data_IF_317798799273
#
_entry.id   IF_317798799273
#
_cell.length_a   1.000
_cell.length_b   1.000
_cell.length_c   1.000
_cell.angle_alpha   90.00
_cell.angle_beta   90.00
_cell.angle_gamma   90.00
#
_symmetry.space_group_name_H-M   'P 1'
#
loop_
_entity.id
_entity.type
_entity.pdbx_description
1 polymer ?
#
# COMPACT_ATOMS: atom_id res chain seq x y z
N UNK A 1 -27.95 -12.71 8.50
CA UNK A 1 -28.11 -11.40 8.34
C UNK A 1 -26.70 -10.73 7.22
N UNK A 2 -27.20 -10.53 6.38
CA UNK A 2 -26.38 -10.14 5.26
C UNK A 2 -25.59 -8.93 4.74
N UNK A 3 -24.23 -9.30 5.16
CA UNK A 3 -23.54 -8.09 4.84
C UNK A 3 -22.65 -7.96 3.75
N UNK A 4 -23.48 -6.59 2.67
CA UNK A 4 -23.16 -6.66 1.30
C UNK A 4 -22.13 -5.64 1.17
N UNK A 5 -20.89 -5.96 0.60
CA UNK A 5 -20.13 -4.82 0.49
C UNK A 5 -20.05 -4.44 -1.09
N UNK A 6 -20.12 -3.24 -1.54
CA UNK A 6 -20.38 -3.16 -3.01
C UNK A 6 -19.21 -2.00 -3.07
N UNK A 7 -18.35 -2.80 -3.39
CA UNK A 7 -17.01 -1.59 -4.07
C UNK A 7 -17.71 -1.02 -5.47
N UNK A 8 -18.18 -0.03 -5.30
CA UNK A 8 -18.79 1.22 -6.41
C UNK A 8 -17.28 1.75 -6.37
N UNK A 9 -16.97 1.69 -8.22
CA UNK A 9 -16.02 2.16 -8.55
C UNK A 9 -16.32 3.81 -9.09
N UNK A 10 -15.99 4.43 -7.84
CA UNK A 10 -16.03 6.47 -8.21
C UNK A 10 -14.50 6.74 -8.59
N UNK A 11 -13.68 6.06 -9.08
CA UNK A 11 -12.49 6.05 -9.98
C UNK A 11 -12.82 6.57 -11.30
N UNK A 12 -12.64 7.99 -11.81
CA UNK A 12 -11.99 8.19 -13.32
C UNK A 12 -10.80 7.89 -13.14
N UNK A 13 -10.46 6.65 -13.64
CA UNK A 13 -9.23 5.88 -13.74
C UNK A 13 -9.36 4.44 -14.07
N UNK A 14 -8.20 3.89 -14.55
CA UNK A 14 -8.90 2.26 -15.79
C UNK A 14 -8.93 1.22 -14.49
N UNK A 15 -10.01 0.92 -13.91
CA UNK A 15 -10.34 -0.45 -13.50
C UNK A 15 -10.99 -0.43 -12.51
N UNK A 16 -12.73 -0.83 -12.47
CA UNK A 16 -13.30 -0.95 -11.33
C UNK A 16 -12.58 -2.64 -11.03
N UNK A 17 -12.07 -2.54 -10.13
CA UNK A 17 -11.53 -3.76 -9.82
C UNK A 17 -12.18 -4.37 -8.38
N UNK A 18 -12.56 -5.44 -8.75
CA UNK A 18 -13.47 -6.18 -8.02
C UNK A 18 -12.48 -6.80 -6.99
N UNK A 19 -12.60 -6.23 -5.49
CA UNK A 19 -11.43 -6.59 -4.56
C UNK A 19 -12.29 -7.87 -3.15
N UNK A 20 -11.46 -8.68 -3.60
CA UNK A 20 -11.72 -9.63 -2.50
C UNK A 20 -11.84 -9.39 -0.97
N UNK A 21 -13.26 -9.92 -0.05
CA UNK A 21 -12.81 -9.57 1.38
C UNK A 21 -13.38 -10.69 1.82
N UNK A 22 -12.68 -10.51 2.91
CA UNK A 22 -13.70 -11.48 4.36
C UNK A 22 -14.08 -10.83 5.28
N UNK A 23 -15.03 -11.13 5.62
CA UNK A 23 -15.98 -10.91 6.91
C UNK A 23 -16.25 -11.86 8.27
N UNK A 24 -15.54 -11.28 9.10
CA UNK A 24 -15.13 -11.89 10.79
C UNK A 24 -15.91 -11.60 11.24
N UNK A 25 -16.89 -11.93 12.06
CA UNK A 25 -17.76 -12.20 12.98
C UNK A 25 -17.33 -12.03 14.50
N UNK A 26 -17.18 -10.78 15.23
CA UNK A 26 -16.89 -10.73 16.49
C UNK A 26 -17.91 -10.93 17.49
N UNK A 27 -17.31 -11.63 18.76
CA UNK A 27 -18.18 -11.85 19.69
C UNK A 27 -19.04 -10.41 20.54
N UNK A 28 -18.97 -9.41 20.72
CA UNK A 28 -19.44 -8.19 20.72
C UNK A 28 -20.50 -7.59 19.59
N UNK A 29 -21.12 -8.30 18.69
CA UNK A 29 -21.88 -7.64 18.03
C UNK A 29 -21.35 -6.73 16.76
N UNK A 30 -20.32 -6.92 16.50
CA UNK A 30 -19.47 -6.34 15.72
C UNK A 30 -18.83 -7.05 14.40
N UNK A 31 -18.58 -6.41 13.80
CA UNK A 31 -18.06 -6.96 12.07
C UNK A 31 -16.73 -6.60 11.81
N UNK A 32 -15.41 -7.42 11.67
CA UNK A 32 -14.50 -6.96 10.72
C UNK A 32 -14.56 -7.40 9.70
N UNK A 33 -13.95 -6.57 8.55
CA UNK A 33 -13.97 -6.74 6.93
C UNK A 33 -12.63 -6.60 7.08
N UNK A 34 -11.92 -7.49 5.96
CA UNK A 34 -11.01 -7.62 5.32
C UNK A 34 -10.70 -7.54 4.15
N UNK A 35 -9.68 -6.85 3.64
CA UNK A 35 -9.53 -6.95 2.19
C UNK A 35 -7.85 -6.40 1.94
N UNK A 36 -7.87 -6.73 0.64
CA UNK A 36 -6.12 -6.70 0.30
C UNK A 36 -6.31 -5.86 -1.22
N UNK A 37 -6.44 -4.45 -0.98
CA UNK A 37 -6.12 -3.56 -2.80
C UNK A 37 -4.60 -4.65 -3.30
N UNK A 38 -5.22 -5.04 -5.02
CA UNK A 38 -4.41 -5.51 -5.80
C UNK A 38 -3.07 -4.57 -6.11
N UNK A 39 -3.41 -3.29 -5.83
CA UNK A 39 -1.99 -2.15 -5.99
C UNK A 39 -2.24 -0.96 -5.33
N UNK A 40 -1.56 0.39 -6.12
CA UNK A 40 -1.20 1.42 -5.14
C UNK A 40 -2.84 2.26 -6.24
N UNK A 41 -3.66 2.90 -5.42
CA UNK A 41 -4.43 3.36 -5.81
C UNK A 41 -5.62 4.04 -4.94
N UNK A 42 -6.60 5.26 -5.74
CA UNK A 42 -7.41 5.25 -4.14
C UNK A 42 -8.70 4.33 -4.57
N UNK A 43 -9.30 4.06 -3.37
CA UNK A 43 -10.40 2.88 -3.14
C UNK A 43 -11.82 3.42 -2.74
N UNK A 44 -12.71 3.37 -2.93
CA UNK A 44 -13.59 3.69 -2.38
C UNK A 44 -14.53 2.63 -1.64
N UNK A 45 -14.76 2.52 -0.37
CA UNK A 45 -15.04 1.38 0.16
C UNK A 45 -16.55 1.18 0.71
N UNK A 46 -17.89 0.71 -0.07
CA UNK A 46 -19.03 0.97 0.63
C UNK A 46 -19.61 -0.23 1.26
N UNK A 47 -20.19 0.21 2.54
CA UNK A 47 -20.42 -0.76 3.47
C UNK A 47 -21.94 -0.94 3.57
N UNK A 48 -22.60 -1.92 2.76
CA UNK A 48 -24.65 -2.16 3.28
C UNK A 48 -24.59 -2.99 4.25
N UNK A 49 -25.76 -2.71 5.11
CA UNK A 49 -26.60 -3.23 5.87
C UNK A 49 -27.49 -3.61 5.04
N UNK A 50 -28.36 -5.03 5.12
CA UNK A 50 -29.79 -5.21 4.78
C UNK A 50 -30.06 -4.20 3.36
N UNK A 51 -29.20 -3.96 2.52
CA UNK A 51 -29.28 -3.26 0.98
C UNK A 51 -28.92 -1.42 1.56
N UNK A 52 -28.94 -0.75 2.42
CA UNK A 52 -28.68 0.11 3.38
C UNK A 52 -27.32 0.49 3.66
N UNK A 53 -27.06 1.53 3.04
CA UNK A 53 -25.61 2.23 3.57
C UNK A 53 -25.86 2.47 5.07
N UNK A 54 -24.19 1.63 5.55
CA UNK A 54 -23.95 2.43 7.05
C UNK A 54 -24.07 3.56 7.75
N UNK A 55 -24.19 4.31 8.38
CA UNK A 55 -23.51 5.44 8.90
C UNK A 55 -21.89 5.81 8.61
N UNK A 56 -21.29 6.80 8.12
CA UNK A 56 -19.91 7.16 7.86
C UNK A 56 -19.36 6.26 6.67
N UNK A 57 -20.29 5.38 6.10
CA UNK A 57 -19.82 4.80 4.47
C UNK A 57 -20.44 5.91 3.54
N UNK A 58 -19.32 6.10 2.55
CA UNK A 58 -18.26 5.07 1.88
C UNK A 58 -17.53 6.01 3.15
N UNK A 59 -16.02 4.90 3.01
CA UNK A 59 -14.92 4.43 3.01
C UNK A 59 -13.69 5.35 2.23
N UNK A 60 -12.74 5.95 2.28
CA UNK A 60 -12.05 6.77 1.26
C UNK A 60 -10.50 5.87 1.67
N UNK A 61 -10.19 5.38 0.80
CA UNK A 61 -8.54 4.42 1.29
C UNK A 61 -7.69 5.39 -0.17
N UNK A 62 -6.36 5.49 0.41
CA UNK A 62 -5.10 5.97 -0.35
C UNK A 62 -4.39 4.63 0.18
N UNK A 63 -4.24 3.90 -0.99
CA UNK A 63 -2.98 2.58 -0.89
C UNK A 63 -1.60 3.35 -2.13
N UNK A 64 -0.77 3.77 -1.02
CA UNK A 64 0.14 4.38 -1.63
C UNK A 64 1.31 3.22 -2.54
N UNK A 65 2.16 3.44 -3.64
CA UNK A 65 3.11 2.74 -4.40
C UNK A 65 3.59 1.99 -3.48
N UNK A 66 4.01 0.42 -3.50
CA UNK A 66 5.37 -0.25 -3.04
C UNK A 66 6.31 0.73 -3.11
N UNK A 67 7.53 0.10 -2.39
CA UNK A 67 8.63 0.83 -2.86
C UNK A 67 9.53 0.07 -4.02
N UNK A 68 10.15 0.17 -4.64
CA UNK A 68 11.32 -0.12 -5.77
C UNK A 68 12.47 -0.07 -5.82
N UNK A 69 13.10 -1.27 -4.71
CA UNK A 69 14.77 -1.42 -3.95
C UNK A 69 14.99 -1.24 -5.58
N UNK A 70 14.76 -1.58 -7.13
CA UNK A 70 15.91 -1.36 -8.23
C UNK A 70 16.03 0.03 -8.60
N UNK A 71 15.28 1.17 -7.90
CA UNK A 71 15.56 2.02 -8.49
C UNK A 71 16.64 3.10 -7.50
N UNK A 72 17.00 2.01 -6.20
CA UNK A 72 18.08 3.11 -5.27
C UNK A 72 19.42 2.60 -6.11
N UNK A 73 20.23 3.23 -6.21
CA UNK A 73 21.44 3.42 -6.40
C UNK A 73 22.72 3.50 -5.22
N UNK A 74 24.03 3.08 -5.11
CA UNK A 74 24.67 3.39 -4.77
C UNK A 74 26.66 4.36 -5.10
N UNK A 75 26.64 5.12 -4.96
CA UNK A 75 28.22 5.31 -5.21
C UNK A 75 29.21 6.23 -4.68
N UNK A 76 30.15 5.96 -4.61
CA UNK A 76 31.20 6.51 -3.65
C UNK A 76 32.62 5.39 -4.24
N UNK A 77 33.82 6.26 -3.27
CA UNK A 77 34.98 5.69 -3.27
C UNK A 77 35.04 3.99 -2.40
N UNK A 78 34.49 4.09 -1.41
CA UNK A 78 34.15 3.10 -0.18
C UNK A 78 33.43 1.55 -0.94
N UNK A 79 32.69 1.90 -2.06
CA UNK A 79 32.10 1.08 -3.23
C UNK A 79 33.31 0.35 -4.69
N UNK A 80 34.19 0.89 -4.45
CA UNK A 80 35.17 0.27 -5.45
C UNK A 80 36.05 -0.70 -5.09
N UNK A 81 36.18 -1.69 -6.12
CA UNK A 81 36.86 -2.80 -6.14
C UNK A 81 38.09 -2.75 -5.44
N UNK A 82 38.91 -1.23 -5.73
CA UNK A 82 40.20 -1.25 -5.73
C UNK A 82 40.73 0.47 -5.29
N UNK A 83 41.54 0.72 -4.31
CA UNK A 83 41.55 2.06 -4.07
C UNK A 83 41.19 1.81 -2.24
N UNK A 84 40.79 0.98 -1.70
CA UNK A 84 40.25 1.19 -0.45
C UNK A 84 41.76 0.63 0.49
N UNK A 85 41.92 1.91 1.28
CA UNK A 85 42.92 1.39 2.34
C UNK A 85 42.87 1.18 3.89
N UNK A 86 43.94 -0.11 4.08
CA UNK A 86 43.01 -0.19 5.75
C UNK A 86 43.35 1.19 6.32
N UNK A 87 42.76 1.11 7.56
CA UNK A 87 43.11 2.23 8.90
C UNK A 87 42.47 3.65 8.33
N UNK A 88 42.36 3.93 6.98
CA UNK A 88 41.68 5.18 6.46
C UNK A 88 40.25 4.87 5.90
N UNK A 89 39.35 6.29 7.20
CA UNK A 89 37.70 6.11 6.08
C UNK A 89 37.87 6.51 4.99
N UNK A 90 36.60 6.10 4.48
CA UNK A 90 35.59 6.43 3.34
C UNK A 90 34.66 6.31 3.08
N UNK A 91 34.23 6.88 2.20
CA UNK A 91 32.16 7.11 1.45
C UNK A 91 32.07 6.57 0.61
N UNK A 92 30.69 6.45 0.83
CA UNK A 92 29.42 6.39 -0.67
C UNK A 92 28.45 7.23 0.06
N UNK A 93 27.94 7.59 -1.58
CA UNK A 93 25.97 8.34 -1.23
C UNK A 93 25.32 7.46 -1.60
N UNK A 94 24.15 7.30 -0.76
CA UNK A 94 22.76 6.15 -1.07
C UNK A 94 21.45 7.39 -2.06
N UNK A 95 21.45 6.98 -3.21
CA UNK A 95 20.38 7.34 -3.82
C UNK A 95 19.01 6.77 -3.99
N UNK A 96 18.15 7.28 -3.67
CA UNK A 96 16.75 6.76 -3.11
C UNK A 96 15.80 7.35 -4.12
N UNK A 97 15.91 8.29 -4.48
CA UNK A 97 15.06 9.47 -5.40
C UNK A 97 14.15 8.07 -6.73
N UNK A 98 12.57 8.04 -6.02
CA UNK A 98 12.06 7.26 -7.22
C UNK A 98 11.77 6.10 -6.50
N UNK A 99 12.39 5.48 -5.54
CA UNK A 99 12.46 4.64 -5.19
C UNK A 99 11.31 4.16 -4.48
N UNK A 100 10.14 5.14 -3.91
CA UNK A 100 9.38 5.09 -3.04
C UNK A 100 9.50 5.30 -1.76
N UNK A 101 8.49 5.29 -0.61
CA UNK A 101 8.79 5.23 0.61
C UNK A 101 9.30 3.63 1.44
N UNK A 102 10.72 3.75 2.26
CA UNK A 102 11.09 2.66 2.30
C UNK A 102 12.17 2.94 3.83
N UNK A 103 12.26 2.32 4.82
CA UNK A 103 13.55 2.02 5.12
C UNK A 103 14.83 1.95 4.48
N UNK A 104 15.83 2.70 5.13
CA UNK A 104 16.92 2.16 4.23
C UNK A 104 17.79 2.04 5.13
#
# INVERSE_FOLDING_TARGET
VSIGIKCAPGVVGPAEADIDFDIIKNDNDTFTVKYTPPGPGRYTIMVLFASQEIPISPFHIKVDPSHDANKVKAEGPGLNRTGVEVGKPTHFTVFTKGAGKAKL
#
